data_IF_170968583299
#
_entry.id   IF_170968583299
#
_cell.length_a   1.000
_cell.length_b   1.000
_cell.length_c   1.000
_cell.angle_alpha   90.00
_cell.angle_beta   90.00
_cell.angle_gamma   90.00
#
_symmetry.space_group_name_H-M   'P 1'
#
loop_
_entity.id
_entity.type
_entity.pdbx_description
1 polymer ?
#
# COMPACT_ATOMS: atom_id res chain seq x y z
N UNK A 1 -55.50 -57.13 -15.71
CA UNK A 1 -55.62 -56.32 -17.02
C UNK A 1 -55.29 -55.08 -16.26
N UNK A 2 -54.68 -54.05 -17.09
CA UNK A 2 -54.85 -52.68 -16.65
C UNK A 2 -54.44 -52.28 -15.32
N UNK A 3 -53.28 -51.37 -15.20
CA UNK A 3 -52.84 -49.87 -15.41
C UNK A 3 -53.72 -48.79 -14.56
N UNK A 4 -52.80 -48.17 -14.16
CA UNK A 4 -52.20 -46.63 -13.98
C UNK A 4 -51.17 -46.61 -13.09
N UNK A 5 -49.68 -46.21 -13.88
CA UNK A 5 -48.82 -45.83 -13.10
C UNK A 5 -48.57 -44.38 -13.73
N UNK A 6 -48.57 -43.57 -13.09
CA UNK A 6 -48.36 -41.93 -12.45
C UNK A 6 -46.75 -41.94 -13.02
N UNK A 7 -46.30 -41.31 -14.39
CA UNK A 7 -45.93 -41.02 -15.50
C UNK A 7 -45.61 -39.40 -15.32
N UNK A 8 -45.32 -38.60 -14.84
CA UNK A 8 -45.00 -37.38 -14.45
C UNK A 8 -43.91 -37.16 -15.89
N UNK A 9 -44.11 -36.52 -16.67
CA UNK A 9 -43.22 -35.96 -18.10
C UNK A 9 -42.06 -34.79 -17.42
N UNK A 10 -40.94 -35.84 -16.82
CA UNK A 10 -39.84 -34.80 -16.98
C UNK A 10 -39.62 -33.69 -18.57
N UNK A 11 -39.37 -32.24 -18.68
CA UNK A 11 -39.13 -31.74 -20.06
C UNK A 11 -37.76 -32.21 -19.51
N UNK A 12 -36.85 -32.97 -20.33
CA UNK A 12 -35.21 -32.19 -20.59
C UNK A 12 -34.89 -31.19 -21.41
N UNK A 13 -34.81 -29.96 -20.64
CA UNK A 13 -34.27 -28.90 -21.00
C UNK A 13 -33.83 -28.12 -19.90
N UNK A 14 -32.37 -28.35 -19.53
CA UNK A 14 -31.84 -26.91 -19.15
C UNK A 14 -30.30 -27.14 -19.19
N UNK A 15 -29.66 -27.65 -20.24
CA UNK A 15 -27.97 -27.93 -20.60
C UNK A 15 -27.31 -26.39 -20.82
N UNK A 16 -26.79 -25.89 -20.20
CA UNK A 16 -25.89 -24.73 -20.56
C UNK A 16 -26.46 -23.35 -19.64
N UNK A 17 -25.38 -23.41 -18.56
CA UNK A 17 -24.60 -21.74 -18.82
C UNK A 17 -23.85 -22.07 -17.23
N UNK A 18 -22.54 -22.62 -17.43
CA UNK A 18 -21.45 -22.13 -17.28
C UNK A 18 -20.98 -21.32 -18.12
N UNK A 19 -21.17 -19.94 -17.22
CA UNK A 19 -20.67 -19.06 -17.77
C UNK A 19 -20.28 -18.08 -17.03
N UNK A 20 -18.65 -18.33 -16.44
CA UNK A 20 -17.60 -17.01 -16.12
C UNK A 20 -18.20 -16.07 -15.17
N UNK A 21 -19.03 -15.39 -14.20
CA UNK A 21 -18.50 -14.14 -13.36
C UNK A 21 -16.58 -14.07 -14.07
N UNK A 22 -16.40 -14.01 -14.63
CA UNK A 22 -15.34 -13.11 -14.72
C UNK A 22 -15.05 -11.96 -14.39
N UNK A 23 -13.95 -11.57 -13.73
CA UNK A 23 -13.30 -10.29 -13.27
C UNK A 23 -14.02 -9.18 -12.91
N UNK A 24 -14.05 -8.91 -11.34
CA UNK A 24 -14.64 -7.17 -11.60
C UNK A 24 -13.58 -6.40 -12.26
N UNK A 25 -14.01 -5.78 -13.23
CA UNK A 25 -13.19 -4.71 -13.68
C UNK A 25 -13.86 -3.64 -12.27
N UNK A 26 -12.80 -4.11 -11.24
CA UNK A 26 -12.91 -2.97 -9.99
C UNK A 26 -12.51 -1.67 -10.80
N UNK A 27 -13.23 -0.65 -11.23
CA UNK A 27 -13.02 0.53 -11.82
C UNK A 27 -12.01 1.00 -10.44
N UNK A 28 -11.46 1.63 -11.44
CA UNK A 28 -10.19 2.42 -10.96
C UNK A 28 -10.99 3.37 -9.59
N UNK A 29 -10.53 3.52 -8.30
CA UNK A 29 -11.01 4.20 -7.29
C UNK A 29 -10.59 5.95 -7.64
N UNK A 30 -11.55 6.73 -7.15
CA UNK A 30 -11.70 7.96 -7.78
C UNK A 30 -10.11 8.50 -6.58
N UNK A 31 -9.45 9.05 -7.22
CA UNK A 31 -8.27 9.54 -6.60
C UNK A 31 -8.50 10.15 -5.11
N UNK A 32 -8.30 10.07 -4.19
CA UNK A 32 -7.78 10.55 -2.77
C UNK A 32 -7.76 12.09 -2.71
N UNK A 33 -8.34 13.23 -2.35
CA UNK A 33 -7.80 14.48 -1.72
C UNK A 33 -6.77 14.44 -1.65
N UNK A 34 -5.70 15.68 -2.54
CA UNK A 34 -4.07 15.84 -1.57
C UNK A 34 -4.16 16.31 -0.55
N UNK A 35 -4.98 16.72 0.05
CA UNK A 35 -4.90 17.17 1.36
C UNK A 35 -4.60 15.73 2.41
N UNK A 36 -4.95 14.81 1.64
CA UNK A 36 -4.68 13.07 2.68
C UNK A 36 -3.31 12.74 2.51
N UNK A 37 -2.68 13.09 1.35
CA UNK A 37 -0.99 12.72 1.00
C UNK A 37 -0.05 14.16 1.92
N UNK A 38 0.57 13.77 2.35
CA UNK A 38 2.22 14.42 2.96
C UNK A 38 2.64 16.18 1.79
N UNK A 39 2.18 16.80 2.16
CA UNK A 39 2.23 18.06 1.39
C UNK A 39 4.14 18.22 1.51
N UNK A 40 4.65 18.86 0.52
CA UNK A 40 6.25 19.31 0.27
C UNK A 40 6.77 19.83 1.27
N UNK A 41 5.85 20.91 2.57
CA UNK A 41 6.09 21.84 3.66
C UNK A 41 5.93 20.68 4.27
N UNK A 42 5.16 19.87 4.72
CA UNK A 42 5.56 18.65 6.19
C UNK A 42 6.35 18.00 6.00
N UNK A 43 7.00 17.45 4.90
CA UNK A 43 8.60 16.93 4.41
C UNK A 43 9.56 17.66 4.68
N UNK A 44 9.24 18.43 4.64
CA UNK A 44 11.00 20.19 4.30
C UNK A 44 10.73 19.90 5.92
N UNK A 45 9.84 19.17 6.78
CA UNK A 45 9.96 19.90 8.50
C UNK A 45 11.20 18.40 8.63
N UNK A 46 11.09 17.51 8.39
CA UNK A 46 11.91 16.65 8.56
C UNK A 46 13.50 16.72 8.25
N UNK A 47 13.97 17.98 7.95
CA UNK A 47 15.45 18.43 7.68
C UNK A 47 15.91 18.31 6.36
N UNK A 48 14.59 17.90 5.46
CA UNK A 48 15.48 17.76 4.02
C UNK A 48 14.80 19.07 3.44
N UNK A 49 15.76 19.70 3.14
CA UNK A 49 15.27 21.03 2.19
C UNK A 49 15.43 19.93 0.57
N UNK A 50 14.13 19.28 0.55
CA UNK A 50 14.16 18.75 -0.94
C UNK A 50 13.52 19.52 -2.01
N UNK A 51 14.26 19.95 -3.39
CA UNK A 51 13.46 20.33 -4.23
C UNK A 51 13.57 19.00 -5.39
N UNK A 52 11.92 19.16 -5.36
CA UNK A 52 10.98 18.14 -5.85
C UNK A 52 10.20 18.41 -6.88
N UNK A 53 9.64 17.33 -7.56
CA UNK A 53 8.40 17.48 -8.24
C UNK A 53 7.58 16.52 -7.43
N UNK A 54 6.42 16.81 -7.07
CA UNK A 54 5.25 15.80 -6.76
C UNK A 54 4.60 15.05 -8.17
N UNK A 55 4.38 13.82 -7.69
CA UNK A 55 4.24 13.04 -8.71
C UNK A 55 3.03 12.09 -7.85
N UNK A 56 1.81 12.32 -8.79
CA UNK A 56 0.92 11.13 -8.60
C UNK A 56 0.58 10.32 -9.17
N UNK A 57 0.50 8.76 -8.79
CA UNK A 57 0.36 7.81 -9.28
C UNK A 57 -0.83 6.49 -8.93
N UNK A 58 -1.42 6.04 -9.45
CA UNK A 58 -2.49 4.85 -9.05
C UNK A 58 -1.49 3.69 -9.38
N UNK A 59 -1.48 2.69 -8.93
CA UNK A 59 -0.52 1.61 -8.73
C UNK A 59 -1.25 0.26 -8.52
N UNK A 60 -1.37 -0.97 -8.55
CA UNK A 60 -1.77 -2.01 -8.38
C UNK A 60 -0.87 -2.97 -8.02
N UNK A 61 -0.92 -3.49 -6.21
CA UNK A 61 0.22 -4.23 -5.33
C UNK A 61 -0.16 -4.91 -5.09
N UNK A 62 0.17 -6.69 -5.56
CA UNK A 62 -0.08 -7.93 -5.01
C UNK A 62 -0.79 -7.73 -2.90
N UNK A 63 -1.78 -8.34 -3.18
CA UNK A 63 -2.79 -8.18 -1.95
C UNK A 63 -3.10 -7.60 -1.36
N UNK A 64 -2.23 -6.39 -1.63
CA UNK A 64 -2.65 -5.12 -1.14
C UNK A 64 -3.76 -4.32 -1.95
N UNK A 65 -3.51 -4.28 -2.95
CA UNK A 65 -4.48 -4.11 -4.41
C UNK A 65 -4.53 -2.71 -4.99
N UNK A 66 -5.20 -1.88 -5.18
CA UNK A 66 -4.85 -0.50 -5.92
C UNK A 66 -4.90 0.36 -5.30
N UNK A 67 -3.58 1.12 -4.94
CA UNK A 67 -3.31 1.81 -4.27
C UNK A 67 -2.92 3.41 -4.79
N UNK A 68 -3.24 4.28 -4.33
CA UNK A 68 -3.41 5.92 -4.29
C UNK A 68 -2.23 6.12 -3.94
N UNK A 69 -1.02 6.58 -5.00
CA UNK A 69 0.60 7.41 -4.65
C UNK A 69 0.69 8.88 -4.75
N UNK A 70 1.09 9.57 -3.98
CA UNK A 70 1.66 10.75 -4.12
C UNK A 70 3.02 10.66 -3.49
N UNK A 71 3.67 11.07 -4.69
CA UNK A 71 5.23 10.83 -4.45
C UNK A 71 6.21 12.50 -4.30
N UNK A 72 7.24 12.41 -3.82
CA UNK A 72 8.18 13.25 -4.15
C UNK A 72 9.21 12.66 -4.32
N UNK A 73 9.65 13.04 -5.61
CA UNK A 73 11.17 12.43 -6.19
C UNK A 73 12.32 13.55 -6.14
N UNK A 74 13.22 13.65 -5.52
CA UNK A 74 14.52 14.39 -5.45
C UNK A 74 15.53 13.75 -5.79
N UNK A 75 16.59 14.69 -6.36
CA UNK A 75 18.02 14.08 -6.68
C UNK A 75 19.00 14.30 -5.68
N UNK A 76 18.86 14.75 -4.66
CA UNK A 76 19.23 15.30 -3.11
C UNK A 76 19.25 13.71 -2.55
N UNK A 77 20.74 13.55 -1.33
CA UNK A 77 20.38 12.30 -0.84
C UNK A 77 19.55 12.12 0.72
N UNK A 78 18.50 13.43 0.82
CA UNK A 78 17.82 13.59 1.71
C UNK A 78 15.82 12.52 1.30
N UNK A 79 15.48 12.74 -0.09
CA UNK A 79 14.64 11.93 -0.20
C UNK A 79 14.23 11.96 -1.87
N UNK A 80 15.13 10.68 -1.93
CA UNK A 80 15.21 10.09 -3.19
C UNK A 80 13.59 9.64 -3.45
N UNK A 81 13.14 9.00 -3.03
CA UNK A 81 11.74 8.38 -3.04
C UNK A 81 11.14 8.62 -1.26
N UNK A 82 9.96 9.56 -1.46
CA UNK A 82 8.80 9.92 -0.53
C UNK A 82 7.88 9.50 -1.11
N UNK A 83 7.11 8.41 -1.00
CA UNK A 83 5.53 8.23 -1.14
C UNK A 83 4.48 7.83 -0.15
N UNK A 84 3.64 8.88 0.08
CA UNK A 84 2.60 8.72 0.60
C UNK A 84 1.65 7.70 -0.17
N UNK A 85 1.43 5.96 0.14
CA UNK A 85 0.20 5.27 -0.23
C UNK A 85 -1.02 5.42 0.57
N UNK A 86 -2.09 5.26 -0.11
CA UNK A 86 -3.11 5.30 1.01
C UNK A 86 -4.01 4.29 0.25
N UNK A 87 -4.62 3.28 1.12
CA UNK A 87 -5.39 2.04 0.93
C UNK A 87 -6.49 1.65 1.68
N UNK A 88 -7.99 2.12 1.34
CA UNK A 88 -9.24 1.58 2.19
C UNK A 88 -8.89 0.29 2.76
N UNK A 89 -9.10 0.23 4.33
CA UNK A 89 -9.08 -1.36 4.33
C UNK A 89 -9.86 -1.44 5.75
N UNK A 90 -10.30 -2.87 6.09
CA UNK A 90 -10.18 -3.23 7.46
C UNK A 90 -9.26 -3.83 7.82
N UNK A 91 -8.54 -4.39 9.18
CA UNK A 91 -7.39 -4.55 8.95
C UNK A 91 -7.30 -6.45 8.58
N UNK A 92 -6.77 -6.36 7.90
CA UNK A 92 -6.42 -7.54 6.86
C UNK A 92 -5.12 -8.34 6.84
N UNK A 93 -4.70 -9.46 7.42
CA UNK A 93 -2.90 -10.27 6.86
C UNK A 93 -2.96 -10.02 5.82
N UNK A 94 -3.83 -10.18 4.58
CA UNK A 94 -2.98 -10.32 3.39
C UNK A 94 -2.60 -8.97 2.99
N UNK A 95 -3.56 -7.73 3.49
CA UNK A 95 -3.18 -5.72 3.23
C UNK A 95 -1.69 -6.13 3.52
N UNK A 96 -1.38 -6.15 5.15
CA UNK A 96 -0.10 -6.57 5.44
C UNK A 96 1.16 -7.27 4.84
N UNK A 97 0.65 -8.37 4.64
CA UNK A 97 1.28 -9.39 3.42
C UNK A 97 2.12 -8.45 2.10
N UNK A 98 0.91 -8.34 1.79
CA UNK A 98 1.37 -7.01 0.42
C UNK A 98 2.08 -6.01 0.56
N UNK A 99 2.04 -5.30 1.71
CA UNK A 99 2.93 -4.21 1.88
C UNK A 99 4.67 -4.75 2.50
N UNK A 100 4.61 -5.88 3.23
CA UNK A 100 6.06 -6.35 3.27
C UNK A 100 6.35 -7.20 1.75
N UNK A 101 5.58 -7.94 1.08
CA UNK A 101 5.73 -8.11 -0.04
C UNK A 101 6.83 -7.03 -0.86
N UNK A 102 6.21 -5.79 -1.28
CA UNK A 102 6.56 -4.67 -1.73
C UNK A 102 7.26 -4.14 -1.17
N UNK A 103 8.08 -4.16 0.22
CA UNK A 103 9.29 -3.48 0.81
C UNK A 103 10.27 -4.38 0.04
N UNK A 104 9.81 -5.68 0.23
CA UNK A 104 10.83 -6.63 0.17
C UNK A 104 11.16 -6.86 -1.37
N UNK A 105 10.12 -6.46 -2.87
CA UNK A 105 10.65 -6.16 -3.90
C UNK A 105 11.60 -5.30 -4.15
N UNK A 106 11.05 -3.98 -3.40
CA UNK A 106 11.74 -2.41 -3.44
C UNK A 106 12.83 -3.03 -2.91
N UNK A 107 13.49 -3.27 -1.86
CA UNK A 107 14.84 -3.79 -1.32
C UNK A 107 15.56 -4.55 -2.45
N UNK A 108 14.88 -5.42 -2.90
CA UNK A 108 15.86 -6.29 -4.18
C UNK A 108 16.16 -5.53 -5.02
N UNK A 109 15.14 -4.82 -5.79
CA UNK A 109 15.20 -3.94 -6.86
C UNK A 109 16.44 -3.07 -6.50
N UNK A 110 16.52 -2.56 -5.46
CA UNK A 110 17.55 -1.67 -5.25
C UNK A 110 18.82 -2.28 -4.83
N UNK A 111 18.56 -2.74 -4.97
CA UNK A 111 20.16 -3.87 -3.99
C UNK A 111 20.01 -3.79 -2.61
N UNK A 112 19.58 -3.50 -1.82
CA UNK A 112 19.15 -3.18 -0.55
C UNK A 112 18.79 -4.61 0.38
N UNK A 113 19.59 -4.46 1.93
CA UNK A 113 19.35 -5.21 2.64
C UNK A 113 17.79 -4.76 3.42
N UNK A 114 16.98 -5.47 4.47
CA UNK A 114 15.82 -5.52 4.60
C UNK A 114 15.57 -6.04 6.10
N UNK A 115 15.34 -5.28 6.89
CA UNK A 115 15.49 -5.53 8.27
C UNK A 115 13.70 -5.17 8.74
N UNK A 116 12.42 -6.16 9.37
CA UNK A 116 11.01 -5.81 9.75
C UNK A 116 11.32 -5.44 11.53
N UNK A 117 10.77 -4.40 11.98
CA UNK A 117 10.11 -4.19 13.30
C UNK A 117 8.64 -3.27 13.45
N UNK A 118 8.17 -3.89 14.62
CA UNK A 118 7.42 -3.18 14.71
C UNK A 118 6.97 -1.81 15.36
N UNK A 119 6.17 -0.96 14.28
CA UNK A 119 6.08 0.73 14.19
C UNK A 119 5.38 0.87 16.37
N UNK A 120 5.14 2.09 16.11
CA UNK A 120 4.15 2.59 17.29
C UNK A 120 3.30 3.35 17.22
N UNK A 121 2.72 3.16 15.99
CA UNK A 121 1.80 4.50 15.45
C UNK A 121 0.27 4.07 14.69
N UNK A 122 -0.83 4.19 15.27
CA UNK A 122 -2.08 3.60 14.51
C UNK A 122 -2.40 3.07 15.47
N UNK A 123 -2.97 2.24 14.97
CA UNK A 123 -4.11 0.71 15.61
C UNK A 123 -3.13 -0.16 15.08
N UNK A 124 -2.30 -0.63 14.30
CA UNK A 124 -1.00 -0.95 13.83
C UNK A 124 -0.41 -0.43 12.70
N UNK A 125 1.14 -0.91 13.02
CA UNK A 125 1.86 -0.54 12.13
C UNK A 125 3.28 -1.04 12.11
N UNK A 126 3.98 -1.10 11.27
CA UNK A 126 5.34 -1.29 10.87
C UNK A 126 6.22 -0.92 10.41
N UNK A 127 7.51 -0.93 10.26
CA UNK A 127 9.21 -0.50 9.91
C UNK A 127 9.88 -1.40 9.49
N UNK A 128 10.04 -1.30 8.22
CA UNK A 128 10.85 -2.01 6.90
C UNK A 128 12.15 -1.32 7.19
N UNK A 129 12.93 -1.33 7.52
CA UNK A 129 14.37 -0.27 7.57
C UNK A 129 15.17 -1.24 6.59
N UNK A 130 15.58 -0.20 5.43
CA UNK A 130 16.19 -0.52 4.51
C UNK A 130 17.81 -0.42 4.63
N UNK A 131 18.59 -1.10 4.31
CA UNK A 131 20.27 -0.61 4.62
C UNK A 131 21.22 -1.03 3.27
N UNK A 132 22.76 -0.33 3.31
CA UNK A 132 23.71 -1.27 2.22
C UNK A 132 24.83 -1.88 2.93
N UNK A 133 24.96 -3.07 3.45
CA UNK A 133 26.22 -3.06 3.87
C UNK A 133 26.26 -2.88 4.99
N UNK A 134 25.02 -2.95 6.06
CA UNK A 134 25.03 -2.85 7.36
C UNK A 134 24.58 -1.37 7.66
N UNK A 135 25.19 0.00 6.94
CA UNK A 135 24.71 1.01 6.79
C UNK A 135 23.00 1.20 6.57
N UNK A 136 22.40 1.60 7.41
CA UNK A 136 20.69 2.59 7.14
C UNK A 136 20.28 3.14 6.34
N UNK A 137 19.99 3.29 5.06
CA UNK A 137 19.14 4.53 3.66
C UNK A 137 18.79 4.41 3.65
N UNK A 138 17.31 3.99 3.94
CA UNK A 138 16.36 4.65 4.09
C UNK A 138 15.12 3.83 5.31
N UNK A 139 13.81 4.10 5.04
CA UNK A 139 12.70 3.03 5.93
C UNK A 139 11.67 2.75 4.84
N UNK A 140 10.31 2.32 5.19
CA UNK A 140 9.25 2.16 4.92
C UNK A 140 8.67 2.10 6.10
N UNK A 141 7.22 3.13 6.21
CA UNK A 141 7.15 2.89 7.52
C UNK A 141 5.40 3.06 6.97
N UNK A 142 4.89 1.51 7.59
CA UNK A 142 3.29 1.32 7.14
C UNK A 142 2.20 1.40 8.64
N UNK A 143 0.99 2.41 8.53
CA UNK A 143 0.62 2.82 9.21
C UNK A 143 -1.05 2.75 9.00
N UNK A 144 -1.91 1.29 10.02
CA UNK A 144 -3.32 1.92 9.69
C UNK A 144 -3.99 2.83 10.82
N UNK A 145 -5.10 3.37 10.21
CA UNK A 145 -5.42 4.40 10.97
C UNK A 145 -6.68 4.77 10.27
N UNK A 146 -7.73 5.01 11.12
CA UNK A 146 -9.50 5.26 10.62
C UNK A 146 -9.70 4.42 9.49
N UNK A 147 -8.91 3.05 9.35
CA UNK A 147 -9.92 2.62 8.76
C UNK A 147 -8.94 2.53 6.64
N UNK A 148 -6.83 3.46 7.09
CA UNK A 148 -6.70 3.16 5.84
C UNK A 148 -5.46 2.84 6.12
N UNK A 149 -4.84 2.34 5.03
CA UNK A 149 -3.49 1.98 5.17
C UNK A 149 -2.39 2.89 4.86
N UNK A 150 -1.29 4.19 5.72
CA UNK A 150 -0.56 4.84 5.01
C UNK A 150 0.88 4.27 5.19
N UNK A 151 1.56 4.01 3.51
CA UNK A 151 2.60 3.86 3.00
C UNK A 151 3.63 5.07 3.34
N UNK A 152 4.85 4.92 3.82
CA UNK A 152 5.32 5.86 3.66
C UNK A 152 6.93 5.66 3.71
N UNK A 153 7.30 5.77 2.56
CA UNK A 153 8.89 5.10 1.97
C UNK A 153 9.65 6.32 2.43
N UNK A 154 10.67 6.29 2.52
CA UNK A 154 11.76 7.17 2.63
C UNK A 154 13.29 6.93 2.43
N UNK A 155 13.62 7.08 1.56
CA UNK A 155 15.48 6.72 1.16
C UNK A 155 16.32 8.15 1.09
N UNK A 156 16.86 8.02 2.67
CA UNK A 156 17.75 8.65 2.91
C UNK A 156 18.61 8.48 4.13
N UNK A 157 19.94 8.95 3.93
CA UNK A 157 20.72 8.42 5.92
C UNK A 157 20.60 9.68 6.38
N UNK A 158 19.74 10.58 6.00
CA UNK A 158 19.70 12.07 6.80
C UNK A 158 18.16 12.03 7.37
N UNK A 159 17.45 10.93 7.12
CA UNK A 159 15.92 10.96 8.22
C UNK A 159 16.13 9.92 8.52
N UNK A 160 15.69 9.69 10.15
CA UNK A 160 15.05 8.08 10.81
C UNK A 160 13.87 8.28 10.71
N UNK A 161 13.21 6.73 11.36
CA UNK A 161 12.13 6.81 11.88
C UNK A 161 11.69 7.40 13.19
N UNK A 162 12.16 8.79 14.06
CA UNK A 162 12.19 9.56 14.41
C UNK A 162 10.95 10.05 15.52
N UNK A 163 11.00 10.53 16.41
CA UNK A 163 10.26 11.37 17.20
C UNK A 163 9.37 12.84 16.35
N UNK A 164 10.74 13.04 15.18
CA UNK A 164 9.96 14.13 14.83
C UNK A 164 9.55 13.89 13.43
N UNK A 165 9.63 12.75 12.45
CA UNK A 165 9.27 11.79 11.95
C UNK A 165 7.64 11.25 12.43
N UNK A 166 7.49 10.96 13.26
CA UNK A 166 6.27 10.53 13.79
C UNK A 166 5.71 11.97 14.04
N UNK A 167 5.61 12.89 14.39
CA UNK A 167 5.42 14.21 14.59
C UNK A 167 4.32 14.75 13.08
N UNK A 168 5.48 14.18 12.29
CA UNK A 168 4.76 14.64 11.05
C UNK A 168 3.72 13.66 10.74
N UNK A 169 3.71 12.69 10.87
CA UNK A 169 3.07 11.34 10.33
C UNK A 169 1.48 11.46 10.98
N UNK A 170 1.62 11.74 12.31
CA UNK A 170 0.14 12.11 13.15
C UNK A 170 -0.02 13.11 12.74
N UNK A 171 -0.07 13.96 11.86
CA UNK A 171 -0.71 14.93 11.19
C UNK A 171 -1.27 14.56 10.38
N UNK A 172 -1.28 13.25 9.74
CA UNK A 172 -2.30 12.87 8.74
C UNK A 172 -3.03 11.38 8.83
N UNK A 173 -2.54 10.86 10.31
CA UNK A 173 -3.18 10.05 10.67
C UNK A 173 -4.69 10.36 11.79
#
# INVERSE_FOLDING_TARGET
>A
MSHVTLRRFLPLACLGLLSACNGGTATPSAPRPESEHFTLAELQQLGCTVTATPKRDVRKIPLLGEVDGYGVTSTNACATHMISLLQPMSYEDAVWEGARSAAGTFAKEHGLERESYEGRLGEYSEIEVFSRGGKPVGFEYNVQAKGTLHSVVVLSDSIAPDAAFEAVMKTKL
#
